data_IF_213622459357
#
_entry.id   IF_213622459357
#
_cell.length_a   1.000
_cell.length_b   1.000
_cell.length_c   1.000
_cell.angle_alpha   90.00
_cell.angle_beta   90.00
_cell.angle_gamma   90.00
#
_symmetry.space_group_name_H-M   'P 1'
#
loop_
_entity.id
_entity.type
_entity.pdbx_description
1 polymer ?
#
# COMPACT_ATOMS: atom_id res chain seq x y z
N UNK A 1 -7.51 -11.47 20.76
CA UNK A 1 -7.98 -10.01 19.51
C UNK A 1 -6.75 -8.81 19.52
N UNK A 2 -6.11 -8.55 18.65
CA UNK A 2 -4.96 -6.96 19.14
C UNK A 2 -5.85 -6.10 18.76
N UNK A 3 -5.33 -5.39 19.48
CA UNK A 3 -6.53 -3.80 19.80
C UNK A 3 -6.26 -3.05 18.92
N UNK A 4 -7.03 -2.89 18.19
CA UNK A 4 -7.03 -1.58 16.56
C UNK A 4 -5.91 -1.03 17.29
N UNK A 5 -6.17 -0.16 18.39
CA UNK A 5 -4.85 0.35 18.84
C UNK A 5 -3.34 -0.03 18.05
N UNK A 6 -2.83 -1.24 18.55
CA UNK A 6 -1.57 -1.97 18.40
C UNK A 6 -1.46 -1.79 17.05
N UNK A 7 -2.31 -2.11 16.19
CA UNK A 7 -2.36 -2.31 14.78
C UNK A 7 -1.45 -0.67 14.15
N UNK A 8 -2.50 0.07 14.40
CA UNK A 8 -2.44 1.77 13.55
C UNK A 8 -1.11 1.76 14.50
N UNK A 9 -0.68 2.14 15.75
CA UNK A 9 0.20 2.16 16.46
C UNK A 9 1.76 1.35 15.18
N UNK A 10 1.53 0.38 15.67
CA UNK A 10 2.28 -0.29 14.73
C UNK A 10 2.93 0.18 13.40
N UNK A 11 2.15 0.17 12.64
CA UNK A 11 1.89 1.03 11.07
C UNK A 11 2.64 2.27 11.02
N UNK A 12 2.55 3.20 12.28
CA UNK A 12 3.02 4.49 12.22
C UNK A 12 4.38 4.17 12.56
N UNK A 13 4.88 3.63 13.83
CA UNK A 13 6.22 3.58 14.45
C UNK A 13 7.18 2.93 13.55
N UNK A 14 6.61 1.58 12.51
CA UNK A 14 7.09 0.76 11.55
C UNK A 14 7.70 1.68 10.47
N UNK A 15 6.70 2.60 9.74
CA UNK A 15 7.01 3.37 8.88
C UNK A 15 7.93 4.66 9.34
N UNK A 16 7.87 5.24 10.56
CA UNK A 16 8.34 6.14 11.48
C UNK A 16 9.90 5.81 11.11
N UNK A 17 10.03 4.67 11.39
CA UNK A 17 11.65 4.11 11.52
C UNK A 17 12.30 4.04 10.34
N UNK A 18 11.34 3.36 9.67
CA UNK A 18 11.90 3.57 8.08
C UNK A 18 11.91 4.70 7.88
N UNK A 19 11.37 5.66 7.45
CA UNK A 19 11.24 7.30 6.97
C UNK A 19 12.43 7.58 7.76
N UNK A 20 12.57 7.71 8.97
CA UNK A 20 13.79 8.63 9.40
C UNK A 20 15.16 7.97 8.83
N UNK A 21 15.56 6.59 8.77
CA UNK A 21 16.51 6.01 8.41
C UNK A 21 16.74 6.14 6.85
N UNK A 22 15.41 5.94 5.94
CA UNK A 22 15.70 6.35 4.65
C UNK A 22 16.14 8.03 4.45
N UNK A 23 15.07 9.23 5.12
CA UNK A 23 15.59 10.49 5.20
C UNK A 23 17.47 10.36 5.46
N UNK A 24 18.04 9.86 6.40
CA UNK A 24 19.12 9.88 6.90
C UNK A 24 20.03 9.65 5.55
N UNK A 25 19.90 8.42 5.03
CA UNK A 25 20.41 7.80 4.41
C UNK A 25 20.57 9.19 3.26
N UNK A 26 19.20 9.34 2.32
CA UNK A 26 19.70 9.85 1.60
C UNK A 26 19.84 11.28 1.30
N UNK A 27 20.04 11.89 2.73
CA UNK A 27 20.79 13.30 2.47
C UNK A 27 22.44 12.84 2.81
N UNK A 28 22.78 11.80 3.69
CA UNK A 28 24.18 11.47 3.65
C UNK A 28 24.65 10.62 2.75
N UNK A 29 24.25 10.01 1.57
CA UNK A 29 24.87 9.62 0.75
C UNK A 29 25.67 10.95 -0.49
N UNK A 30 24.69 11.54 -1.50
CA UNK A 30 25.20 12.94 -1.61
C UNK A 30 25.94 13.65 -0.75
N UNK A 31 26.47 14.07 0.20
CA UNK A 31 27.44 14.37 1.07
C UNK A 31 28.84 13.83 0.72
N UNK A 32 28.69 12.09 0.77
CA UNK A 32 29.60 11.41 0.73
C UNK A 32 30.25 11.23 -0.85
N UNK A 33 29.18 11.57 -1.55
CA UNK A 33 29.85 10.84 -3.29
C UNK A 33 28.76 11.71 -4.33
N UNK A 34 29.66 12.88 -4.44
CA UNK A 34 29.39 13.95 -5.08
C UNK A 34 29.16 14.11 -6.55
N UNK A 35 28.74 12.19 -7.17
CA UNK A 35 28.58 12.18 -8.48
C UNK A 35 26.65 11.44 -8.50
N UNK A 36 26.17 11.46 -6.88
CA UNK A 36 24.84 10.66 -6.48
C UNK A 36 23.89 12.24 -6.66
N UNK A 37 22.52 12.38 -7.24
CA UNK A 37 21.89 13.25 -7.35
C UNK A 37 20.33 13.21 -6.03
N UNK A 38 20.87 14.51 -5.80
CA UNK A 38 19.54 14.50 -4.07
C UNK A 38 17.96 13.52 -4.23
N UNK A 39 17.85 13.58 -5.57
CA UNK A 39 16.79 12.30 -5.86
C UNK A 39 17.32 11.01 -5.93
N UNK A 40 17.78 10.47 -5.70
CA UNK A 40 18.31 9.36 -6.14
C UNK A 40 17.68 8.59 -5.09
N UNK A 41 17.16 8.44 -3.89
CA UNK A 41 15.80 7.51 -3.72
C UNK A 41 14.66 7.71 -3.27
N UNK A 42 14.18 6.78 -4.39
CA UNK A 42 12.60 7.09 -5.05
C UNK A 42 11.65 6.45 -3.49
N UNK A 43 12.11 5.98 -2.64
CA UNK A 43 11.98 4.87 -1.27
C UNK A 43 10.33 6.26 -0.15
N UNK A 44 11.29 7.01 -0.16
CA UNK A 44 10.37 8.07 0.34
C UNK A 44 10.28 9.51 -0.68
N UNK A 45 8.93 10.04 -0.61
CA UNK A 45 8.70 11.16 -1.10
C UNK A 45 10.13 12.21 -1.10
N UNK A 46 9.83 13.24 -2.11
CA UNK A 46 10.95 14.27 -1.86
C UNK A 46 10.13 15.38 -0.20
N UNK A 47 11.12 15.04 0.37
CA UNK A 47 11.03 16.01 1.73
C UNK A 47 10.53 17.29 1.94
N UNK A 48 9.96 18.30 0.49
CA UNK A 48 9.43 19.56 0.52
C UNK A 48 8.29 19.67 0.04
N UNK A 49 7.84 18.42 -0.36
CA UNK A 49 6.36 17.87 -0.83
C UNK A 49 5.91 17.21 0.34
N UNK A 50 5.23 17.98 1.41
CA UNK A 50 4.56 17.71 2.67
C UNK A 50 3.44 16.82 2.57
N UNK A 51 2.86 17.49 1.49
CA UNK A 51 1.34 16.64 1.30
C UNK A 51 1.22 14.92 0.96
N UNK A 52 2.81 14.81 -0.06
CA UNK A 52 3.17 13.19 0.22
C UNK A 52 3.56 12.34 0.74
N UNK A 53 4.47 13.46 1.42
CA UNK A 53 4.92 12.62 3.04
C UNK A 53 4.17 12.30 4.13
N UNK A 54 2.96 13.41 4.51
CA UNK A 54 1.66 13.06 4.96
C UNK A 54 0.99 11.80 4.29
N UNK A 55 0.47 12.05 2.99
CA UNK A 55 -0.22 10.69 2.20
C UNK A 55 0.36 9.55 2.54
N UNK A 56 2.18 9.50 2.55
CA UNK A 56 2.47 7.97 2.92
C UNK A 56 2.09 7.52 4.84
N UNK A 57 2.47 8.42 5.85
CA UNK A 57 2.03 8.39 6.88
C UNK A 57 0.55 8.36 7.01
N UNK A 58 -0.44 8.34 6.19
CA UNK A 58 -1.78 7.69 6.42
C UNK A 58 -1.94 6.63 5.48
N UNK A 59 -1.10 6.47 3.94
CA UNK A 59 -1.36 5.27 4.03
C UNK A 59 -0.78 4.11 4.81
N UNK A 60 0.84 4.35 5.55
CA UNK A 60 1.29 3.28 6.37
C UNK A 60 0.16 3.10 7.61
N UNK A 61 -0.46 3.73 8.25
CA UNK A 61 -1.49 3.62 8.96
C UNK A 61 -3.02 2.74 9.12
N UNK A 62 -2.68 3.22 7.70
CA UNK A 62 -4.44 2.79 6.66
C UNK A 62 -3.99 1.31 6.52
N UNK A 63 -2.68 0.79 5.62
CA UNK A 63 -2.66 -0.37 5.70
C UNK A 63 -2.11 -1.02 6.64
N UNK A 64 -1.97 -0.92 7.85
CA UNK A 64 -1.54 -1.63 9.68
C UNK A 64 -2.95 -1.99 9.60
N UNK A 65 -4.13 -1.18 9.05
CA UNK A 65 -5.19 -1.24 9.86
C UNK A 65 -5.92 -2.20 8.89
N UNK A 66 -5.61 -2.86 7.39
CA UNK A 66 -6.33 -3.12 6.64
C UNK A 66 -6.95 -4.64 6.37
N UNK A 67 -5.82 -5.65 6.73
CA UNK A 67 -6.14 -6.97 6.86
C UNK A 67 -7.25 -7.30 7.73
N UNK A 68 -7.40 -6.09 9.23
CA UNK A 68 -8.94 -6.56 9.71
C UNK A 68 -10.23 -5.76 9.21
N UNK A 69 -10.32 -5.45 7.75
CA UNK A 69 -11.47 -5.15 7.09
C UNK A 69 -12.46 -5.91 6.92
N UNK A 70 -12.37 -7.66 7.20
CA UNK A 70 -12.72 -8.59 6.68
C UNK A 70 -13.78 -9.22 7.75
N UNK A 71 -14.07 -8.64 9.29
CA UNK A 71 -14.51 -8.63 10.11
C UNK A 71 -15.36 -7.17 10.73
N UNK A 72 -16.01 -7.07 11.82
CA UNK A 72 -16.88 -5.74 12.47
C UNK A 72 -15.93 -5.89 12.93
N UNK A 73 -15.22 -4.69 12.75
CA UNK A 73 -13.99 -3.79 13.31
C UNK A 73 -14.06 -2.10 13.05
N UNK A 74 -13.33 -1.26 14.09
CA UNK A 74 -13.05 -0.36 13.93
C UNK A 74 -12.33 -0.11 12.71
N UNK A 75 -11.45 -0.99 11.99
CA UNK A 75 -10.88 -0.28 11.06
C UNK A 75 -12.02 -0.57 9.82
N UNK A 76 -12.33 -1.67 9.62
CA UNK A 76 -14.39 -1.89 8.54
C UNK A 76 -14.71 -0.23 8.53
N UNK A 77 -14.86 0.02 9.98
CA UNK A 77 -15.73 1.17 9.74
C UNK A 77 -15.00 2.32 9.06
N UNK A 78 -14.00 2.72 9.30
CA UNK A 78 -12.59 3.55 8.74
C UNK A 78 -12.66 3.58 7.08
N UNK A 79 -12.06 1.72 7.16
CA UNK A 79 -12.16 2.21 5.34
C UNK A 79 -13.39 2.08 4.79
N UNK A 80 -14.55 1.49 4.97
CA UNK A 80 -15.56 1.51 4.61
C UNK A 80 -16.27 3.25 4.13
N UNK A 81 -15.98 4.00 5.32
CA UNK A 81 -16.35 5.76 5.28
C UNK A 81 -15.57 6.34 4.19
N UNK A 82 -14.06 5.76 3.78
CA UNK A 82 -13.25 5.89 3.34
C UNK A 82 -13.54 5.81 1.43
N UNK A 83 -13.95 4.18 1.63
CA UNK A 83 -14.30 4.08 0.31
C UNK A 83 -15.47 4.66 -0.05
N UNK A 84 -16.52 4.74 0.80
CA UNK A 84 -18.19 5.77 0.59
C UNK A 84 -17.51 7.18 -0.01
N UNK A 85 -16.76 7.57 0.81
CA UNK A 85 -16.39 9.73 0.43
C UNK A 85 -15.96 8.76 -0.86
N UNK A 86 -14.75 8.48 -1.20
CA UNK A 86 -14.46 8.40 -2.06
C UNK A 86 -15.43 8.04 -3.39
N UNK A 87 -16.47 7.04 -3.75
CA UNK A 87 -17.37 6.56 -4.71
C UNK A 87 -18.57 7.70 -4.44
N UNK A 88 -18.32 8.45 -3.81
CA UNK A 88 -19.46 9.63 -3.91
C UNK A 88 -18.62 10.88 -4.81
N UNK A 89 -17.23 10.69 -4.40
CA UNK A 89 -16.59 11.93 -5.06
C UNK A 89 -16.50 11.35 -6.34
N UNK A 90 -15.94 10.42 -6.71
CA UNK A 90 -15.99 9.75 -8.26
C UNK A 90 -17.44 9.93 -8.93
N UNK A 91 -18.40 9.72 -8.26
CA UNK A 91 -20.04 10.16 -8.96
C UNK A 91 -20.17 11.52 -9.47
N UNK A 92 -20.32 11.90 -8.02
CA UNK A 92 -20.62 13.54 -8.10
C UNK A 92 -20.08 14.51 -8.79
N UNK A 93 -18.63 14.50 -8.47
CA UNK A 93 -17.45 15.83 -8.91
C UNK A 93 -17.06 15.17 -9.97
N UNK A 94 -16.65 13.96 -10.35
CA UNK A 94 -15.76 13.38 -11.58
C UNK A 94 -16.44 12.87 -12.46
N UNK A 95 -17.76 12.58 -12.79
CA UNK A 95 -18.34 11.41 -13.28
C UNK A 95 -17.99 10.68 -13.66
N UNK A 96 -17.16 9.66 -13.37
CA UNK A 96 -16.47 8.50 -13.32
C UNK A 96 -16.75 7.37 -12.60
N UNK A 97 -17.80 7.02 -13.28
CA UNK A 97 -18.76 5.88 -13.21
C UNK A 97 -18.29 4.53 -13.22
N UNK A 98 -17.39 4.10 -14.17
CA UNK A 98 -16.55 2.71 -14.40
C UNK A 98 -15.94 2.57 -13.28
N UNK A 99 -14.78 3.62 -12.50
CA UNK A 99 -13.89 3.86 -11.38
C UNK A 99 -14.75 3.69 -10.46
N UNK A 100 -15.88 4.10 -10.31
CA UNK A 100 -16.56 4.09 -9.11
C UNK A 100 -17.22 2.78 -8.66
N UNK A 101 -18.06 1.99 -9.83
CA UNK A 101 -18.01 0.99 -9.79
C UNK A 101 -17.13 -0.31 -9.72
N UNK A 102 -16.20 0.02 -10.45
CA UNK A 102 -15.08 -0.81 -9.43
C UNK A 102 -14.39 -0.81 -8.47
N UNK A 103 -14.82 0.23 -8.01
CA UNK A 103 -14.28 0.87 -6.20
C UNK A 103 -15.31 0.56 -5.27
N UNK A 104 -16.63 0.45 -5.83
CA UNK A 104 -17.25 -0.17 -5.45
C UNK A 104 -17.69 -1.94 -5.29
N UNK A 105 -17.24 -2.82 -6.43
CA UNK A 105 -16.88 -4.24 -6.95
C UNK A 105 -15.68 -4.79 -5.67
N UNK A 106 -14.57 -3.51 -5.63
CA UNK A 106 -13.31 -4.14 -5.07
C UNK A 106 -13.55 -4.14 -3.71
N UNK A 107 -14.14 -3.05 -3.12
CA UNK A 107 -13.93 -2.71 -1.95
C UNK A 107 -15.20 -4.21 -1.02
N UNK A 108 -15.86 -5.13 -1.59
CA UNK A 108 -16.96 -6.11 -1.27
C UNK A 108 -15.92 -7.36 -1.25
N UNK A 109 -14.76 -7.16 -1.69
CA UNK A 109 -13.96 -8.55 -1.26
C UNK A 109 -13.69 -8.89 -0.06
N UNK A 110 -13.07 -8.15 0.63
CA UNK A 110 -12.71 -8.30 2.13
C UNK A 110 -13.78 -9.15 2.87
N UNK A 111 -15.16 -8.12 2.62
CA UNK A 111 -16.17 -8.55 3.71
C UNK A 111 -16.76 -10.33 2.67
N UNK A 112 -16.52 -10.67 1.46
CA UNK A 112 -17.15 -11.90 1.14
C UNK A 112 -16.12 -12.97 1.52
N UNK A 113 -14.66 -12.68 2.30
CA UNK A 113 -13.94 -13.70 2.34
C UNK A 113 -14.10 -14.09 3.78
N UNK A 114 -13.31 -15.55 4.32
CA UNK A 114 -13.36 -15.74 5.47
C UNK A 114 -12.38 -14.69 6.27
N UNK A 115 -12.77 -14.81 7.64
CA UNK A 115 -11.72 -13.95 8.41
C UNK A 115 -10.46 -14.89 8.25
N UNK A 116 -8.95 -14.11 8.40
CA UNK A 116 -8.23 -14.27 8.32
C UNK A 116 -7.56 -15.45 6.93
N UNK A 117 -8.27 -15.01 6.13
CA UNK A 117 -8.23 -15.73 4.41
C UNK A 117 -7.17 -15.12 3.15
N UNK A 118 -7.13 -14.87 2.78
CA UNK A 118 -5.99 -14.16 1.78
C UNK A 118 -5.78 -12.53 2.60
N UNK A 119 -6.86 -11.88 2.85
CA UNK A 119 -6.29 -10.88 3.58
C UNK A 119 -5.33 -10.97 4.88
N UNK A 120 -5.54 -11.95 5.07
CA UNK A 120 -3.66 -12.41 6.01
C UNK A 120 -2.32 -12.85 5.30
N UNK A 121 -2.80 -13.16 3.68
CA UNK A 121 -1.74 -13.99 3.18
C UNK A 121 -0.14 -12.94 3.29
N UNK A 122 0.31 -13.57 3.38
CA UNK A 122 1.85 -12.67 3.24
C UNK A 122 1.74 -12.19 1.61
N UNK A 123 1.49 -13.26 0.59
CA UNK A 123 1.32 -12.45 -0.71
C UNK A 123 0.95 -11.33 -0.60
N UNK A 124 -0.14 -10.84 0.05
CA UNK A 124 -1.15 -10.02 -0.33
C UNK A 124 -0.65 -8.87 0.18
N UNK A 125 0.56 -9.02 1.48
CA UNK A 125 1.37 -8.29 1.93
C UNK A 125 2.23 -6.86 0.72
N UNK A 126 2.49 -8.10 -0.27
CA UNK A 126 3.33 -7.38 -1.67
C UNK A 126 1.89 -6.89 -2.92
N UNK A 127 0.55 -7.90 -3.65
CA UNK A 127 -0.09 -7.81 -4.15
C UNK A 127 -1.36 -6.77 -4.26
N UNK A 128 -1.26 -6.07 -2.66
CA UNK A 128 -2.17 -5.17 -2.50
C UNK A 128 -1.84 -3.94 -2.89
N UNK A 129 -0.04 -3.34 -1.78
CA UNK A 129 0.63 -2.65 -2.23
C UNK A 129 0.74 -1.83 -3.89
N UNK A 130 1.12 -3.03 -4.68
CA UNK A 130 1.03 -2.77 -6.19
C UNK A 130 0.12 -2.00 -7.14
N UNK A 131 -1.01 -1.90 -6.19
CA UNK A 131 -1.75 -0.79 -6.62
C UNK A 131 -0.98 0.70 -7.13
N UNK A 132 -0.35 0.61 -5.91
CA UNK A 132 0.25 2.20 -6.04
C UNK A 132 1.49 2.70 -7.19
N UNK A 133 1.81 1.38 -7.55
CA UNK A 133 2.80 1.48 -8.67
C UNK A 133 1.96 1.19 -9.96
N UNK A 134 0.38 1.01 -9.82
CA UNK A 134 -0.64 0.90 -11.15
C UNK A 134 -1.16 1.63 -11.24
N UNK A 135 -1.18 2.65 -10.38
CA UNK A 135 -2.17 3.99 -10.13
C UNK A 135 -1.50 5.18 -11.85
N UNK A 136 0.02 5.30 -11.26
CA UNK A 136 0.13 6.50 -12.16
C UNK A 136 0.35 5.85 -13.80
N UNK A 137 0.53 4.50 -13.97
CA UNK A 137 0.84 3.64 -15.07
C UNK A 137 -0.96 4.08 -15.60
N UNK A 138 -2.03 3.50 -15.01
CA UNK A 138 -3.33 3.93 -15.26
C UNK A 138 -3.60 5.19 -15.96
N UNK A 139 -3.22 6.27 -14.79
CA UNK A 139 -3.33 7.50 -15.32
C UNK A 139 -3.01 8.16 -16.09
N UNK A 140 -1.51 8.01 -16.07
CA UNK A 140 -0.68 8.48 -17.11
C UNK A 140 -0.24 8.08 -18.77
N UNK A 141 -0.64 6.64 -18.44
CA UNK A 141 -0.91 6.06 -20.02
C UNK A 141 -2.06 6.23 -21.22
N UNK A 142 -1.77 7.21 -21.87
CA UNK A 142 -3.12 7.75 -22.12
C UNK A 142 -3.43 6.83 -23.51
N UNK A 143 -2.68 6.21 -23.96
CA UNK A 143 -2.95 5.11 -25.34
C UNK A 143 -3.98 4.20 -24.63
N UNK A 144 -4.22 3.79 -22.80
CA UNK A 144 -5.87 3.42 -22.66
C UNK A 144 -7.25 4.22 -23.45
N UNK A 145 -6.88 5.83 -24.14
CA UNK A 145 -8.38 6.06 -24.69
C UNK A 145 -7.95 5.33 -25.85
N UNK A 146 -7.29 5.02 -26.80
CA UNK A 146 -6.72 4.38 -28.14
C UNK A 146 -7.94 3.31 -29.10
N UNK A 147 -9.09 2.75 -27.66
CA UNK A 147 -9.77 2.13 -28.08
C UNK A 147 -8.61 0.67 -29.00
N UNK A 148 -7.57 0.52 -28.87
CA UNK A 148 -6.85 -0.36 -29.39
C UNK A 148 -6.51 -2.26 -28.79
N UNK A 149 -6.40 -2.83 -28.90
CA UNK A 149 -6.76 -4.30 -28.22
C UNK A 149 -5.24 -4.58 -26.93
N UNK A 150 -5.93 -5.59 -26.26
CA UNK A 150 -5.02 -6.02 -25.10
C UNK A 150 -3.26 -6.37 -25.44
N UNK A 151 -3.31 -6.84 -26.38
CA UNK A 151 -1.43 -7.03 -27.13
C UNK A 151 -1.27 -5.76 -27.79
N UNK A 152 -1.89 -4.41 -28.30
CA UNK A 152 -1.37 -3.65 -28.54
C UNK A 152 -0.53 -2.71 -27.65
N UNK A 153 -1.46 -2.65 -26.67
CA UNK A 153 -1.60 -1.60 -25.22
C UNK A 153 -0.84 -2.40 -24.55
N UNK A 154 -0.49 -3.70 -24.53
CA UNK A 154 0.49 -4.42 -23.86
C UNK A 154 2.07 -3.66 -24.46
N UNK A 155 2.22 -3.74 -25.55
CA UNK A 155 3.46 -3.49 -26.35
C UNK A 155 3.28 -2.10 -26.50
N UNK A 156 2.59 -1.50 -26.63
CA UNK A 156 2.42 0.20 -26.17
C UNK A 156 3.07 0.62 -24.70
N UNK A 157 2.60 0.17 -23.70
CA UNK A 157 2.91 0.09 -22.56
C UNK A 157 4.35 -0.48 -22.29
N UNK A 158 4.99 -1.55 -23.17
CA UNK A 158 6.50 -2.16 -22.89
C UNK A 158 7.15 -0.92 -23.42
N UNK A 159 6.84 -0.57 -24.39
CA UNK A 159 7.60 0.61 -25.38
C UNK A 159 7.72 2.16 -24.65
N UNK A 160 7.02 2.20 -23.63
CA UNK A 160 6.68 3.64 -22.83
C UNK A 160 7.57 4.25 -22.61
N UNK A 161 8.31 5.26 -23.24
CA UNK A 161 9.50 6.14 -21.77
C UNK A 161 9.06 6.46 -20.61
N UNK A 162 8.32 7.15 -20.26
CA UNK A 162 7.63 7.21 -19.11
C UNK A 162 7.39 6.35 -18.30
N UNK A 163 7.44 4.85 -18.67
CA UNK A 163 6.97 3.88 -17.47
C UNK A 163 8.04 4.08 -16.73
N UNK A 164 8.92 4.01 -16.38
CA UNK A 164 10.11 4.27 -15.27
C UNK A 164 9.38 5.45 -14.20
N UNK A 165 9.42 6.38 -15.28
CA UNK A 165 9.17 7.45 -13.84
C UNK A 165 7.92 7.25 -13.36
N UNK A 166 6.42 6.62 -14.23
CA UNK A 166 5.59 6.18 -13.15
C UNK A 166 5.27 5.72 -12.58
N UNK A 167 6.33 4.11 -12.67
CA UNK A 167 6.79 3.27 -11.25
C UNK A 167 7.49 4.25 -10.25
N UNK A 168 8.32 4.85 -10.65
CA UNK A 168 9.15 5.70 -9.62
C UNK A 168 8.10 6.64 -8.56
N UNK A 169 7.50 7.06 -9.51
CA UNK A 169 6.32 8.21 -8.54
C UNK A 169 5.19 7.48 -7.43
N UNK A 170 4.97 6.10 -8.13
CA UNK A 170 4.53 5.60 -7.24
C UNK A 170 5.17 4.88 -6.07
N UNK A 171 6.22 4.55 -6.51
CA UNK A 171 6.94 3.61 -5.37
C UNK A 171 6.88 4.27 -3.54
N UNK A 172 6.76 5.49 -3.29
CA UNK A 172 6.69 5.89 -2.03
C UNK A 172 5.64 5.44 -1.30
N UNK A 173 4.20 5.42 -2.15
CA UNK A 173 3.26 4.94 -1.33
C UNK A 173 3.00 3.24 -1.16
N UNK A 174 3.56 2.48 -2.48
CA UNK A 174 4.00 1.72 -2.09
C UNK A 174 5.14 0.80 -1.00
N UNK A 175 6.07 1.54 -0.93
CA UNK A 175 6.77 1.10 0.21
C UNK A 175 6.12 1.54 1.62
N UNK A 176 5.40 2.86 1.58
CA UNK A 176 4.54 2.69 3.28
C UNK A 176 3.38 2.01 3.24
N UNK A 177 2.45 1.63 2.03
CA UNK A 177 1.85 0.66 2.34
C UNK A 177 2.13 -0.79 2.35
N UNK A 178 3.43 -1.31 2.03
CA UNK A 178 3.79 -2.31 2.54
C UNK A 178 4.42 -2.60 3.56
N UNK A 179 4.61 -1.87 4.34
CA UNK A 179 5.72 -1.40 5.61
C UNK A 179 4.53 -1.39 7.08
N UNK A 180 3.53 -0.90 6.20
CA UNK A 180 2.41 -0.87 6.65
C UNK A 180 1.70 -1.99 7.56
N UNK A 181 1.26 -2.64 6.12
CA UNK A 181 0.57 -4.20 6.01
C UNK A 181 1.80 -5.16 6.57
N UNK A 182 2.79 -4.89 6.31
CA UNK A 182 3.41 -6.11 7.10
C UNK A 182 4.01 -6.45 8.63
N UNK A 183 3.59 -4.92 9.27
CA UNK A 183 3.76 -4.38 10.50
C UNK A 183 2.18 -4.99 11.31
N UNK A 184 1.53 -5.10 10.34
CA UNK A 184 0.11 -5.83 10.61
C UNK A 184 0.05 -7.28 10.81
N UNK A 185 0.65 -7.66 9.61
CA UNK A 185 0.82 -9.33 9.80
C UNK A 185 2.39 -9.57 10.47
N UNK A 186 3.15 -9.07 11.44
CA UNK A 186 4.19 -9.24 11.96
C UNK A 186 3.59 -9.32 14.17
N UNK A 187 2.80 -8.29 13.94
CA UNK A 187 1.94 -8.03 15.04
C UNK A 187 1.13 -9.33 15.33
N UNK A 188 0.51 -9.86 14.28
CA UNK A 188 -0.57 -10.94 14.79
C UNK A 188 0.68 -12.44 14.65
N UNK A 189 1.74 -12.12 14.24
CA UNK A 189 2.96 -13.53 14.63
C UNK A 189 2.64 -14.61 12.80
N UNK A 190 1.96 -13.31 11.95
CA UNK A 190 2.00 -14.20 10.59
C UNK A 190 2.81 -14.07 9.98
N UNK A 191 3.75 -13.33 10.01
CA UNK A 191 4.85 -12.91 8.93
C UNK A 191 6.17 -13.74 9.66
N UNK A 192 6.59 -13.65 11.07
CA UNK A 192 7.21 -14.41 11.21
C UNK A 192 6.72 -15.36 12.59
N UNK A 193 6.79 -16.55 11.87
CA UNK A 193 6.21 -18.00 13.12
C UNK A 193 7.05 -17.52 14.21
N UNK A 194 6.14 -16.95 15.00
CA UNK A 194 6.75 -16.76 16.39
C UNK A 194 7.36 -18.22 17.21
N UNK A 195 8.48 -17.94 17.81
CA UNK A 195 9.11 -19.05 18.52
C UNK A 195 8.23 -19.91 20.07
N UNK A 196 7.16 -18.89 20.47
CA UNK A 196 6.12 -19.14 21.30
C UNK A 196 5.04 -20.18 20.85
N UNK A 197 4.72 -19.92 19.63
CA UNK A 197 3.61 -21.01 18.63
C UNK A 197 4.20 -22.19 18.40
N UNK A 198 5.71 -22.34 18.19
CA UNK A 198 6.41 -23.24 17.73
C UNK A 198 6.48 -24.25 19.20
N UNK A 199 6.99 -23.60 20.51
CA UNK A 199 6.78 -23.92 21.81
C UNK A 199 5.53 -24.80 22.53
N UNK A 200 4.52 -23.51 21.85
CA UNK A 200 2.93 -24.42 22.61
C UNK A 200 2.89 -25.81 21.52
N UNK A 201 2.76 -25.75 20.47
CA UNK A 201 3.12 -27.08 19.46
C UNK A 201 3.57 -28.33 19.96
N UNK A 202 4.53 -28.21 20.41
CA UNK A 202 5.47 -28.72 21.01
C UNK A 202 5.14 -29.28 22.04
N UNK A 203 4.63 -28.50 23.00
CA UNK A 203 4.07 -29.04 24.36
C UNK A 203 2.54 -29.84 24.03
N UNK A 204 2.02 -29.50 22.78
CA UNK A 204 0.43 -29.75 22.82
C UNK A 204 0.56 -31.38 21.85
N UNK A 205 1.78 -31.85 21.53
CA UNK A 205 2.16 -33.27 21.18
C UNK A 205 3.17 -33.79 21.96
N UNK A 206 3.27 -33.72 23.30
CA UNK A 206 3.73 -33.96 24.67
C UNK A 206 2.71 -34.16 25.62
#
# INVERSE_FOLDING_TARGET
MSMFREHWIGGLVAYSTFFIISLIVTIAVPIFYDTVPETWNPTIPPVLDFLQVIGCFVIAVLFGLWPDVDIKSKSQKIFYRVLFLLNVVLIVFFQKYLESALLGLFAMLPIMSKHRGWTHAKITMILLPSVFLLIPIYTDYAEWASGANLVSDFYGLRDWNDLPDALLSGLPFYVASFIGYASHLYLDGILFRSQKAKRQKARANQ
#
